data_IF_866801288279
#
_entry.id   IF_866801288279
#
_cell.length_a   1.000
_cell.length_b   1.000
_cell.length_c   1.000
_cell.angle_alpha   90.00
_cell.angle_beta   90.00
_cell.angle_gamma   90.00
#
_symmetry.space_group_name_H-M   'P 1'
#
loop_
_entity.id
_entity.type
_entity.pdbx_description
1 polymer ?
#
# COMPACT_ATOMS: atom_id res chain seq x y z
N UNK A 1 4.95 -4.97 -8.68
CA UNK A 1 5.62 -4.35 -9.97
C UNK A 1 6.80 -3.47 -8.31
N UNK A 2 7.55 -2.88 -8.43
CA UNK A 2 8.60 -1.65 -7.52
C UNK A 2 8.41 -0.65 -7.80
N UNK A 3 7.57 0.34 -7.62
CA UNK A 3 7.08 2.24 -7.24
C UNK A 3 7.56 2.50 -6.11
N UNK A 4 8.49 3.15 -6.97
CA UNK A 4 8.60 4.72 -6.22
C UNK A 4 7.59 5.48 -5.36
N UNK A 5 8.04 6.11 -4.24
CA UNK A 5 7.00 6.18 -2.74
C UNK A 5 5.78 7.01 -3.35
N UNK A 6 5.80 7.86 -4.12
CA UNK A 6 4.84 8.93 -5.35
C UNK A 6 4.12 8.17 -6.15
N UNK A 7 4.35 7.11 -6.77
CA UNK A 7 4.08 6.29 -7.68
C UNK A 7 2.65 5.21 -6.40
N UNK A 8 3.63 4.77 -5.23
CA UNK A 8 3.05 3.99 -4.43
C UNK A 8 1.64 4.94 -3.84
N UNK A 9 1.85 6.31 -3.53
CA UNK A 9 0.85 7.06 -2.86
C UNK A 9 -0.09 7.03 -4.32
N UNK A 10 -0.19 7.05 -5.27
CA UNK A 10 -1.07 7.24 -6.67
C UNK A 10 -1.57 6.77 -6.68
N UNK A 11 -1.52 5.00 -6.54
CA UNK A 11 -2.30 3.49 -6.70
C UNK A 11 -3.10 3.04 -5.02
N UNK A 12 -2.83 3.64 -4.65
CA UNK A 12 -3.11 3.68 -3.05
C UNK A 12 -4.54 4.95 -3.20
N UNK A 13 -4.32 6.16 -3.22
CA UNK A 13 -5.39 7.02 -3.58
C UNK A 13 -6.85 6.42 -4.45
N UNK A 14 -6.37 5.88 -5.75
CA UNK A 14 -6.95 5.24 -7.13
C UNK A 14 -8.09 3.98 -6.51
N UNK A 15 -7.41 3.19 -5.65
CA UNK A 15 -7.65 1.58 -5.09
C UNK A 15 -9.36 1.52 -5.03
N UNK A 16 -9.29 2.33 -4.38
CA UNK A 16 -10.93 2.22 -3.73
C UNK A 16 -11.80 2.31 -4.55
N UNK A 17 -11.87 3.84 -5.58
CA UNK A 17 -12.49 4.14 -6.73
C UNK A 17 -12.39 3.17 -7.62
N UNK A 18 -11.67 1.60 -7.47
CA UNK A 18 -11.53 0.81 -8.77
C UNK A 18 -11.98 -0.31 -7.70
N UNK A 19 -11.97 -0.28 -6.76
CA UNK A 19 -13.23 -1.90 -5.58
C UNK A 19 -11.74 -2.88 -5.37
N UNK A 20 -10.87 -2.11 -5.13
CA UNK A 20 -9.88 -2.63 -4.50
C UNK A 20 -9.38 -2.08 -3.15
N UNK A 21 -9.07 -3.11 -2.10
CA UNK A 21 -8.80 -2.80 -0.79
C UNK A 21 -6.88 -3.25 -1.03
N UNK A 22 -6.17 -1.98 -0.53
CA UNK A 22 -4.88 -2.35 -0.07
C UNK A 22 -4.33 -3.34 0.90
N UNK A 23 -4.09 -4.75 0.94
CA UNK A 23 -4.06 -5.25 1.68
C UNK A 23 -2.89 -6.00 2.44
N UNK A 24 -1.68 -5.11 1.69
CA UNK A 24 -0.24 -4.74 1.94
C UNK A 24 0.44 -4.25 1.66
N UNK A 25 2.12 -3.37 2.30
CA UNK A 25 2.74 -2.52 1.72
C UNK A 25 3.98 -3.37 1.79
N UNK A 26 4.94 -3.51 1.07
CA UNK A 26 5.91 -3.92 1.56
C UNK A 26 7.01 -2.99 1.03
N UNK A 27 7.92 -2.58 1.91
CA UNK A 27 8.85 -1.61 1.92
C UNK A 27 10.47 -1.73 1.34
N UNK A 28 11.26 -1.31 0.82
CA UNK A 28 12.32 -1.41 0.21
C UNK A 28 13.55 -0.17 0.12
N UNK A 29 14.89 -0.57 -0.27
CA UNK A 29 15.14 0.10 -1.12
C UNK A 29 16.14 0.27 -2.43
N UNK A 30 16.26 0.73 -3.26
CA UNK A 30 16.80 1.04 -4.43
C UNK A 30 18.15 0.33 -4.45
N UNK A 31 18.66 -0.91 -5.30
CA UNK A 31 20.13 -0.84 -5.22
C UNK A 31 20.63 -0.14 -6.78
N UNK A 32 19.89 0.01 -7.49
CA UNK A 32 20.34 0.25 -9.02
C UNK A 32 21.59 -0.81 -9.81
N UNK A 33 20.11 -1.66 -10.40
CA UNK A 33 19.80 -2.64 -10.27
C UNK A 33 19.70 -3.44 -8.98
N UNK A 34 18.45 -3.56 -8.38
CA UNK A 34 18.22 -4.19 -6.85
C UNK A 34 16.86 -3.63 -6.35
N UNK A 35 15.96 -4.27 -5.58
CA UNK A 35 15.13 -4.26 -4.39
C UNK A 35 15.78 -4.88 -3.35
N UNK A 36 16.00 -4.49 -2.21
CA UNK A 36 16.50 -4.84 -1.18
C UNK A 36 15.32 -4.52 -0.25
N UNK A 37 14.38 -5.87 0.20
CA UNK A 37 13.58 -5.86 1.37
C UNK A 37 13.64 -5.93 2.68
N UNK A 38 12.72 -4.91 3.56
CA UNK A 38 13.34 -4.33 4.73
C UNK A 38 12.11 -5.22 5.58
N UNK A 39 12.67 -6.05 6.55
CA UNK A 39 11.37 -6.69 7.24
C UNK A 39 10.52 -5.52 8.05
N UNK A 40 11.20 -4.82 8.43
CA UNK A 40 11.16 -3.20 9.47
C UNK A 40 10.10 -2.71 8.58
N UNK A 41 9.64 -2.63 7.35
CA UNK A 41 9.34 -1.99 6.55
C UNK A 41 8.08 -2.94 6.02
N UNK A 42 6.88 -3.41 6.49
CA UNK A 42 6.16 -3.89 6.28
C UNK A 42 4.54 -3.45 7.00
N UNK A 43 3.45 -2.88 6.22
CA UNK A 43 1.95 -2.40 6.73
C UNK A 43 1.45 -4.03 6.00
N UNK A 44 0.40 -4.49 7.10
CA UNK A 44 -0.53 -5.22 6.68
C UNK A 44 -2.07 -4.28 7.01
N UNK A 45 -2.87 -4.42 6.25
CA UNK A 45 -4.36 -3.68 5.92
C UNK A 45 -5.40 -4.69 6.60
N UNK A 46 -6.32 -3.73 7.00
CA UNK A 46 -7.59 -4.40 7.35
C UNK A 46 -7.83 -5.40 7.06
N UNK A 47 -8.41 -6.60 7.39
CA UNK A 47 -8.96 -8.10 7.66
C UNK A 47 -10.28 -7.99 6.49
N UNK A 48 -10.31 -8.37 5.43
CA UNK A 48 -11.96 -8.44 4.01
C UNK A 48 -12.71 -9.36 5.44
N UNK A 49 -13.79 -9.41 5.05
CA UNK A 49 -14.48 -8.32 3.95
C UNK A 49 -15.07 -6.80 4.09
N UNK A 50 -14.35 -6.53 3.66
CA UNK A 50 -14.20 -4.48 3.85
C UNK A 50 -15.49 -4.34 2.50
N UNK A 51 -16.60 -3.08 2.95
CA UNK A 51 -17.50 -2.36 1.63
C UNK A 51 -15.99 -0.83 1.73
N UNK A 52 -17.22 -0.08 0.52
CA UNK A 52 -16.44 0.74 -0.10
C UNK A 52 -15.70 1.99 0.96
N UNK A 53 -16.02 2.10 1.78
CA UNK A 53 -16.19 3.15 2.70
C UNK A 53 -14.84 2.60 3.98
N UNK A 54 -14.87 1.73 4.27
CA UNK A 54 -14.10 1.13 5.16
C UNK A 54 -12.77 0.93 4.27
N UNK A 55 -12.81 0.11 3.19
CA UNK A 55 -11.65 -0.05 2.31
C UNK A 55 -10.68 1.46 1.94
N UNK A 56 -11.72 2.08 1.64
CA UNK A 56 -11.29 3.47 1.50
C UNK A 56 -10.15 4.30 2.60
N UNK A 57 -10.99 4.40 3.85
CA UNK A 57 -10.17 4.25 5.35
C UNK A 57 -8.52 3.77 5.08
N UNK A 58 -9.14 2.57 5.17
CA UNK A 58 -7.84 1.73 5.18
C UNK A 58 -6.45 2.47 3.77
N UNK A 59 -7.00 2.36 3.16
CA UNK A 59 -6.09 2.66 1.59
C UNK A 59 -5.55 4.21 2.01
N UNK A 60 -5.88 5.52 2.27
CA UNK A 60 -5.97 6.27 2.96
C UNK A 60 -4.83 6.27 4.61
N UNK A 61 -4.59 5.08 5.33
CA UNK A 61 -3.88 4.47 6.24
C UNK A 61 -2.78 3.75 5.81
N UNK A 62 -2.60 3.31 4.96
CA UNK A 62 -1.75 2.91 3.75
C UNK A 62 -0.69 3.71 2.86
N UNK A 63 -1.43 5.11 2.98
CA UNK A 63 -0.67 6.26 2.30
C UNK A 63 0.02 6.35 3.65
N UNK A 64 -0.57 6.78 4.65
CA UNK A 64 0.12 7.76 5.78
C UNK A 64 1.16 6.88 6.06
N UNK A 65 1.54 5.31 6.24
CA UNK A 65 2.86 4.25 6.23
C UNK A 65 3.74 4.35 5.38
N UNK A 66 3.34 4.83 3.86
CA UNK A 66 4.00 5.29 2.95
C UNK A 66 5.16 6.66 3.26
N UNK A 67 4.30 7.34 3.60
CA UNK A 67 5.10 8.98 4.16
C UNK A 67 6.02 8.64 5.10
N UNK A 68 5.50 7.94 6.00
CA UNK A 68 6.44 7.50 7.41
C UNK A 68 7.61 6.97 6.79
N UNK A 69 7.27 6.34 6.03
CA UNK A 69 8.93 4.96 6.12
C UNK A 69 9.78 5.92 5.07
N UNK A 70 8.89 7.31 3.88
CA UNK A 70 10.07 7.33 2.73
C UNK A 70 10.97 7.92 3.29
N UNK A 71 11.65 8.49 4.79
CA UNK A 71 12.98 9.34 4.78
C UNK A 71 13.84 7.72 5.03
N UNK A 72 13.60 6.46 4.87
CA UNK A 72 14.31 5.56 5.15
C UNK A 72 14.60 4.36 4.20
N UNK A 73 13.37 4.60 3.35
CA UNK A 73 12.84 2.97 2.37
C UNK A 73 12.23 4.31 1.00
N UNK A 74 12.94 3.53 -0.24
CA UNK A 74 12.62 4.49 -1.25
C UNK A 74 11.80 3.68 -2.47
N UNK A 75 11.50 2.31 -2.08
CA UNK A 75 10.82 1.73 -2.98
C UNK A 75 9.60 0.62 -2.52
N UNK A 76 8.30 0.39 -2.89
CA UNK A 76 7.51 0.00 -2.49
C UNK A 76 6.69 -1.09 -3.67
N UNK A 77 6.14 -2.28 -2.79
CA UNK A 77 5.35 -3.19 -3.27
C UNK A 77 4.20 -3.16 -2.50
N UNK A 78 3.10 -3.31 -3.47
CA UNK A 78 1.66 -2.86 -3.15
C UNK A 78 0.72 -4.16 -3.27
N UNK A 79 0.74 -5.13 -2.53
CA UNK A 79 -0.57 -6.07 -2.64
C UNK A 79 -2.24 -5.58 -2.34
N UNK A 80 -2.97 -5.72 -3.39
CA UNK A 80 -4.57 -5.67 -3.42
C UNK A 80 -5.24 -6.67 -3.11
N UNK A 81 -6.39 -6.82 -2.66
CA UNK A 81 -8.19 -7.68 -2.44
C UNK A 81 -9.45 -6.82 -3.35
N UNK A 82 -10.15 -7.48 -3.66
CA UNK A 82 -11.02 -6.96 -4.23
C UNK A 82 -11.86 -6.73 -3.16
N UNK A 83 -12.69 -5.54 -3.32
CA UNK A 83 -13.48 -5.53 -1.82
C UNK A 83 -14.59 -6.29 -2.14
N UNK A 84 -15.36 -7.08 -1.09
CA UNK A 84 -16.14 -7.99 -0.83
C UNK A 84 -17.29 -7.86 -0.17
N UNK A 85 -17.18 -6.73 1.12
CA UNK A 85 -17.93 -5.96 1.68
C UNK A 85 -19.56 -5.24 1.21
N UNK A 86 -20.78 -4.91 1.63
CA UNK A 86 -22.02 -4.82 1.74
C UNK A 86 -21.53 -3.60 2.34
N UNK A 87 -22.16 -2.33 1.87
CA UNK A 87 -22.63 -1.44 2.76
C UNK A 87 -23.66 -1.34 3.77
#
# INVERSE_FOLDING_TARGET
MKLTPEAAIEVCERAAKRGLLVSRIEGGIWRNPGFEARIDCIWDGAEPPLDAKAAHENNLIAIEFIRSEFPEHDTFIITMLPITGRA
#
